data_IF_024619605910
#
_entry.id   IF_024619605910
#
_cell.length_a   1.000
_cell.length_b   1.000
_cell.length_c   1.000
_cell.angle_alpha   90.00
_cell.angle_beta   90.00
_cell.angle_gamma   90.00
#
_symmetry.space_group_name_H-M   'P 1'
#
loop_
_entity.id
_entity.type
_entity.pdbx_description
1 polymer ?
#
# COMPACT_ATOMS: atom_id res chain seq x y z
N UNK A 1 -36.19 9.22 -19.63
CA UNK A 1 -36.37 11.01 -20.11
C UNK A 1 -36.85 12.03 -19.00
N UNK A 2 -36.80 11.60 -17.77
CA UNK A 2 -36.74 12.48 -16.56
C UNK A 2 -35.10 13.01 -16.07
N UNK A 3 -34.69 12.26 -16.23
CA UNK A 3 -32.75 12.80 -16.22
C UNK A 3 -32.09 13.92 -16.87
N UNK A 4 -32.58 13.48 -18.18
CA UNK A 4 -31.83 14.60 -19.17
C UNK A 4 -32.68 16.21 -19.18
N UNK A 5 -33.83 16.81 -18.30
CA UNK A 5 -34.40 17.88 -17.90
C UNK A 5 -33.91 18.10 -16.80
N UNK A 6 -33.35 17.55 -15.75
CA UNK A 6 -32.74 17.93 -14.81
C UNK A 6 -31.63 18.63 -15.02
N UNK A 7 -30.84 17.64 -15.64
CA UNK A 7 -29.59 18.45 -16.25
C UNK A 7 -29.35 19.03 -17.02
N UNK A 8 -30.27 19.36 -18.07
CA UNK A 8 -30.24 20.77 -18.41
C UNK A 8 -30.59 22.20 -17.76
N UNK A 9 -31.66 21.71 -16.42
CA UNK A 9 -31.81 22.60 -16.38
C UNK A 9 -31.31 23.55 -15.00
N UNK A 10 -29.84 22.39 -14.86
CA UNK A 10 -28.66 23.01 -14.06
C UNK A 10 -27.72 23.73 -14.63
N UNK A 11 -26.93 22.83 -15.90
CA UNK A 11 -26.32 23.72 -16.74
C UNK A 11 -26.67 24.94 -16.83
N UNK A 12 -28.02 25.38 -17.12
CA UNK A 12 -28.32 27.17 -17.53
C UNK A 12 -28.66 27.82 -16.42
N UNK A 13 -28.76 27.30 -15.25
CA UNK A 13 -28.00 28.33 -13.64
C UNK A 13 -27.27 28.24 -13.73
N UNK A 14 -26.50 27.57 -13.89
CA UNK A 14 -24.97 27.91 -13.67
C UNK A 14 -24.39 28.99 -14.61
N UNK A 15 -24.58 28.45 -15.68
CA UNK A 15 -24.35 29.87 -16.72
C UNK A 15 -24.34 31.44 -16.49
N UNK A 16 -25.79 31.26 -16.31
CA UNK A 16 -26.41 32.56 -15.67
C UNK A 16 -25.64 33.43 -14.25
N UNK A 17 -25.17 32.65 -13.59
CA UNK A 17 -24.45 32.76 -12.12
C UNK A 17 -22.88 33.51 -12.35
N UNK A 18 -21.93 33.94 -13.70
CA UNK A 18 -20.96 33.98 -14.01
C UNK A 18 -19.93 33.01 -13.41
N UNK A 19 -20.59 31.60 -13.28
CA UNK A 19 -18.86 30.92 -13.01
C UNK A 19 -18.59 30.33 -14.17
N UNK A 20 -16.96 30.79 -14.73
CA UNK A 20 -15.98 30.42 -15.27
C UNK A 20 -15.49 29.47 -15.24
N UNK A 21 -15.21 28.87 -14.15
CA UNK A 21 -14.89 27.76 -13.85
C UNK A 21 -15.45 26.35 -13.92
N UNK A 22 -15.82 25.95 -14.57
CA UNK A 22 -15.82 24.64 -15.82
C UNK A 22 -14.72 23.63 -14.35
N UNK A 23 -14.76 23.37 -13.77
CA UNK A 23 -13.69 22.40 -12.62
C UNK A 23 -14.35 21.91 -11.59
N UNK A 24 -14.91 20.73 -12.30
CA UNK A 24 -15.90 19.83 -11.50
C UNK A 24 -15.21 19.55 -10.31
N UNK A 25 -16.29 20.04 -9.65
CA UNK A 25 -15.75 19.70 -7.78
C UNK A 25 -14.79 18.56 -7.23
N UNK A 26 -13.99 18.28 -7.30
CA UNK A 26 -13.03 17.07 -6.90
C UNK A 26 -14.04 16.01 -6.07
N UNK A 27 -14.70 14.66 -6.64
CA UNK A 27 -15.53 14.29 -5.79
C UNK A 27 -14.75 13.71 -4.33
N UNK A 28 -15.74 14.52 -3.34
CA UNK A 28 -15.03 14.27 -1.98
C UNK A 28 -14.90 12.65 -1.72
N UNK A 29 -13.26 12.69 -1.55
CA UNK A 29 -12.67 10.66 -1.76
C UNK A 29 -13.20 10.85 -0.29
N UNK A 30 -13.90 9.09 -0.88
CA UNK A 30 -14.79 8.78 0.43
C UNK A 30 -13.66 8.50 1.49
N UNK A 31 -14.05 8.87 2.58
CA UNK A 31 -13.45 9.21 3.88
C UNK A 31 -12.17 8.17 3.92
N UNK A 32 -10.96 8.72 4.39
CA UNK A 32 -9.72 8.03 3.72
C UNK A 32 -9.29 6.98 4.92
N UNK A 33 -9.82 7.04 5.88
CA UNK A 33 -9.74 6.80 7.58
C UNK A 33 -9.40 5.05 7.36
N UNK A 34 -10.51 4.02 6.70
CA UNK A 34 -9.79 2.35 6.30
C UNK A 34 -8.69 2.95 5.81
N UNK A 35 -8.52 3.66 4.42
CA UNK A 35 -7.37 3.45 4.06
C UNK A 35 -6.52 3.83 4.22
N UNK A 36 -6.10 5.10 5.29
CA UNK A 36 -4.56 5.09 6.43
C UNK A 36 -4.86 3.60 7.52
N UNK A 37 -5.84 3.13 7.65
CA UNK A 37 -5.63 1.72 9.12
C UNK A 37 -5.00 0.85 8.32
N UNK A 38 -5.55 0.59 7.04
CA UNK A 38 -5.04 -0.14 6.10
C UNK A 38 -3.45 -0.39 5.68
N UNK A 39 -3.21 0.94 5.40
CA UNK A 39 -1.55 1.05 5.05
C UNK A 39 -0.85 0.65 6.43
N UNK A 40 -0.96 1.50 7.62
CA UNK A 40 -0.34 1.58 8.69
C UNK A 40 0.00 -0.31 8.56
N UNK A 41 -1.45 -0.72 9.29
CA UNK A 41 -1.61 -2.06 9.05
C UNK A 41 -0.57 -3.36 7.94
N UNK A 42 -0.18 -3.19 6.80
CA UNK A 42 0.47 -3.50 5.62
C UNK A 42 2.00 -3.11 6.00
N UNK A 43 2.11 -2.09 6.77
CA UNK A 43 3.62 -1.77 7.10
C UNK A 43 4.22 -2.41 8.29
N UNK A 44 3.11 -2.35 9.20
CA UNK A 44 3.82 -3.42 10.13
C UNK A 44 3.48 -5.12 9.59
N UNK A 45 2.96 -5.35 9.19
CA UNK A 45 3.03 -6.54 8.39
C UNK A 45 4.53 -7.06 7.69
N UNK A 46 4.91 -5.77 7.00
CA UNK A 46 5.86 -6.42 5.89
C UNK A 46 7.41 -5.85 7.04
N UNK A 47 7.42 -5.61 8.20
CA UNK A 47 8.28 -4.65 9.15
C UNK A 47 8.53 -6.04 10.03
N UNK A 48 7.23 -6.70 10.63
CA UNK A 48 7.62 -8.22 11.49
C UNK A 48 7.59 -9.34 10.21
N UNK A 49 7.15 -9.38 9.32
CA UNK A 49 7.57 -10.73 8.34
C UNK A 49 8.29 -10.28 7.11
N UNK A 50 9.32 -10.08 6.92
CA UNK A 50 9.97 -9.42 5.46
C UNK A 50 9.84 -10.54 3.99
N UNK A 51 9.28 -11.16 4.86
CA UNK A 51 8.49 -12.38 3.62
C UNK A 51 7.36 -12.67 3.25
N UNK A 52 6.42 -11.84 3.62
CA UNK A 52 4.88 -11.92 3.07
C UNK A 52 4.76 -12.39 1.25
N UNK A 53 3.85 -12.56 1.42
CA UNK A 53 3.10 -12.43 -0.21
C UNK A 53 2.08 -11.94 -0.12
N UNK A 54 1.70 -10.84 -1.55
CA UNK A 54 0.94 -10.43 -1.58
C UNK A 54 -0.70 -11.04 -1.26
N UNK A 55 -0.76 -12.55 -1.38
CA UNK A 55 -2.14 -13.26 -0.82
C UNK A 55 -2.09 -13.39 0.75
N UNK A 56 -0.70 -14.04 1.39
CA UNK A 56 -1.02 -13.77 2.63
C UNK A 56 -1.50 -12.19 3.09
N UNK A 57 -0.89 -11.38 2.76
CA UNK A 57 -1.38 -9.96 3.24
C UNK A 57 -2.68 -9.60 3.18
N UNK A 58 -3.33 -9.72 1.59
CA UNK A 58 -5.25 -9.96 1.23
C UNK A 58 -5.83 -10.64 2.37
N UNK A 59 -5.29 -12.39 2.13
CA UNK A 59 -6.25 -12.85 3.19
C UNK A 59 -6.43 -12.05 4.72
N UNK A 60 -4.99 -11.72 5.48
CA UNK A 60 -5.28 -11.21 6.73
C UNK A 60 -6.27 -9.76 7.06
N UNK A 61 -6.43 -8.72 5.78
CA UNK A 61 -6.74 -7.63 5.94
C UNK A 61 -8.01 -7.40 5.11
N UNK A 62 -8.55 -8.71 4.15
CA UNK A 62 -9.72 -8.92 3.24
C UNK A 62 -9.90 -7.55 2.12
N UNK A 63 -8.71 -7.36 1.62
CA UNK A 63 -8.37 -5.59 0.85
C UNK A 63 -8.01 -6.38 -0.63
N UNK A 64 -8.79 -6.42 -1.48
CA UNK A 64 -8.88 -6.37 -2.95
C UNK A 64 -6.77 -6.39 -3.13
N UNK A 65 -7.12 -7.03 -4.40
CA UNK A 65 -5.67 -6.92 -5.04
C UNK A 65 -5.46 -5.34 -5.40
N UNK A 66 -6.16 -4.64 -6.34
CA UNK A 66 -6.32 -3.51 -6.64
C UNK A 66 -5.98 -2.29 -5.96
N UNK A 67 -6.42 -2.51 -5.01
CA UNK A 67 -6.03 -1.21 -3.58
C UNK A 67 -4.89 -1.58 -2.61
N UNK A 68 -4.32 -3.18 -2.75
CA UNK A 68 -3.28 -3.24 -2.12
C UNK A 68 -2.22 -3.12 -3.23
N UNK A 69 -2.11 -3.36 -4.12
CA UNK A 69 -1.32 -2.65 -5.26
C UNK A 69 -0.81 -0.97 -5.07
N UNK A 70 -1.99 -0.02 -5.27
CA UNK A 70 -2.22 1.27 -4.55
C UNK A 70 -1.37 1.85 -3.39
N UNK A 71 -2.18 0.43 -2.17
CA UNK A 71 -0.66 0.83 -1.04
C UNK A 71 0.57 0.44 -1.37
N UNK A 72 1.00 -0.27 -2.03
CA UNK A 72 2.88 -0.79 -2.37
C UNK A 72 3.51 0.42 -3.57
N UNK A 73 2.69 1.11 -4.43
CA UNK A 73 3.23 2.09 -5.30
C UNK A 73 2.90 3.36 -4.92
N UNK A 74 2.12 3.74 -4.13
CA UNK A 74 1.29 5.44 -3.76
C UNK A 74 1.81 5.59 -2.72
N UNK A 75 1.77 4.64 -1.42
CA UNK A 75 1.92 4.94 0.00
C UNK A 75 3.06 4.28 0.72
N UNK A 76 3.97 2.90 0.23
CA UNK A 76 5.06 2.33 0.54
C UNK A 76 5.89 2.33 -0.58
N UNK A 77 7.43 2.68 -0.55
CA UNK A 77 8.11 2.67 -1.89
C UNK A 77 8.76 1.91 -1.42
N UNK A 78 7.89 0.02 -1.64
CA UNK A 78 9.34 -0.70 -0.91
C UNK A 78 8.94 -1.56 -2.62
N UNK A 79 10.48 -2.18 -2.29
CA UNK A 79 11.16 -2.90 -3.14
C UNK A 79 10.97 -4.31 -2.98
N UNK A 80 10.60 -5.53 -3.92
CA UNK A 80 10.50 -6.74 -3.58
C UNK A 80 12.24 -7.15 -4.25
N UNK A 81 13.02 -7.50 -2.56
CA UNK A 81 14.41 -8.12 -3.18
C UNK A 81 14.17 -9.73 -2.75
N UNK A 82 15.21 -10.05 -3.59
CA UNK A 82 15.69 -11.53 -3.39
C UNK A 82 16.01 -11.76 -1.85
N UNK A 83 16.14 -12.84 -1.25
CA UNK A 83 16.97 -13.53 -0.27
C UNK A 83 18.58 -14.44 -0.75
N UNK A 84 19.36 -13.46 -0.28
CA UNK A 84 20.56 -14.14 -0.75
C UNK A 84 20.52 -15.67 -0.25
N UNK A 85 21.24 -16.58 -1.44
CA UNK A 85 21.39 -17.99 -1.27
C UNK A 85 22.63 -18.44 0.36
N UNK A 86 21.84 -19.05 1.20
CA UNK A 86 23.05 -19.51 2.04
C UNK A 86 22.73 -20.52 2.13
N UNK A 87 24.59 -21.30 1.47
CA UNK A 87 24.76 -22.66 1.63
C UNK A 87 24.55 -23.59 2.54
N UNK A 88 24.57 -23.57 3.58
CA UNK A 88 24.17 -24.05 4.84
C UNK A 88 23.50 -23.25 6.10
N UNK A 89 22.35 -24.00 6.47
CA UNK A 89 21.96 -23.55 8.06
C UNK A 89 22.71 -24.21 8.92
N UNK A 90 23.73 -23.50 9.36
CA UNK A 90 24.53 -23.51 10.55
C UNK A 90 23.43 -23.78 12.06
N UNK A 91 24.27 -24.58 12.49
CA UNK A 91 23.88 -24.90 14.11
C UNK A 91 24.21 -23.49 14.71
N UNK A 92 23.62 -23.28 15.82
CA UNK A 92 24.11 -22.26 16.83
C UNK A 92 25.38 -22.82 17.20
N UNK A 93 25.94 -23.32 18.40
CA UNK A 93 27.01 -24.06 18.33
C UNK A 93 28.43 -23.47 16.95
N UNK A 94 28.08 -24.15 15.74
CA UNK A 94 29.08 -23.67 14.77
C UNK A 94 28.61 -22.18 14.54
N UNK A 95 28.03 -21.66 14.55
CA UNK A 95 28.08 -19.71 14.27
C UNK A 95 28.92 -19.34 15.55
N UNK A 96 28.99 -19.53 16.67
CA UNK A 96 29.56 -19.39 18.09
C UNK A 96 31.08 -19.53 17.60
N UNK A 97 31.56 -21.05 17.26
CA UNK A 97 32.75 -21.21 17.21
C UNK A 97 33.32 -20.57 15.73
N UNK A 98 32.93 -20.24 14.94
CA UNK A 98 33.22 -19.29 13.88
C UNK A 98 33.22 -17.80 14.20
N UNK A 99 32.49 -17.15 14.95
CA UNK A 99 32.77 -15.96 15.97
C UNK A 99 33.87 -16.13 16.68
N UNK A 100 34.17 -17.16 17.28
CA UNK A 100 35.37 -17.04 18.27
C UNK A 100 36.70 -17.25 17.27
N UNK A 101 36.72 -18.13 16.93
CA UNK A 101 37.65 -18.17 15.38
C UNK A 101 37.95 -16.96 14.95
N UNK A 102 37.12 -16.56 14.63
CA UNK A 102 37.53 -14.69 13.76
C UNK A 102 38.13 -13.55 14.56
N UNK A 103 37.50 -13.74 16.14
CA UNK A 103 37.71 -13.02 17.33
C UNK A 103 39.23 -13.54 17.62
N UNK A 104 40.04 -14.76 17.76
CA UNK A 104 41.08 -14.75 17.96
C UNK A 104 42.03 -14.98 16.99
N UNK A 105 41.69 -14.56 15.67
CA UNK A 105 42.60 -14.68 14.29
C UNK A 105 42.66 -13.17 14.03
N UNK A 106 42.10 -11.94 14.32
CA UNK A 106 41.94 -10.62 14.24
C UNK A 106 42.77 -9.99 15.55
#
# INVERSE_FOLDING_TARGET
>A
MKLYLADRCYCITEFKRSCTNLTDDVPEERSSTATTDNITAVRLMIETAKRMTYQQIRTSLGINMGQLHKIFYKYLPVVKLCTRWIPYNFTNAQKLWRINWCREMM
#
